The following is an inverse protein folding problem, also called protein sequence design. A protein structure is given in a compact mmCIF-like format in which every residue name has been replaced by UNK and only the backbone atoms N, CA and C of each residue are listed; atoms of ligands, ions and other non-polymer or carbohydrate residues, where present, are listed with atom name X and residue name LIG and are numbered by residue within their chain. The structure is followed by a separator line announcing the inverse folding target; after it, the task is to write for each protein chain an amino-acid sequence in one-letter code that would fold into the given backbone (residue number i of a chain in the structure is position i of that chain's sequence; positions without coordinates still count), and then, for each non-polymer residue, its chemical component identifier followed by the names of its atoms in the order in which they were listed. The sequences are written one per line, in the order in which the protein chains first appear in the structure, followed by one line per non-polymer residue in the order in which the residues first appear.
data_IF_634384874539
#
_entry.id   IF_634384874539
#
_cell.length_a   1.000
_cell.length_b   1.000
_cell.length_c   1.000
_cell.angle_alpha   90.00
_cell.angle_beta   90.00
_cell.angle_gamma   90.00
#
_symmetry.space_group_name_H-M   'P 1'
#
loop_
_entity.id
_entity.type
_entity.pdbx_description
1 polymer ?
#
# COMPACT_ATOMS: atom_id res chain seq x y z
N UNK A 1 -12.27 -4.07 -11.96
CA UNK A 1 -12.91 -3.22 -12.14
C UNK A 1 -12.99 -2.30 -11.17
N UNK A 2 -13.25 -2.77 -9.64
CA UNK A 2 -13.41 -2.15 -8.24
C UNK A 2 -12.03 -1.44 -7.77
N UNK A 3 -10.59 -2.06 -8.24
CA UNK A 3 -9.38 -1.39 -7.65
C UNK A 3 -9.07 -0.44 -8.53
N UNK A 4 -9.58 -0.33 -9.92
CA UNK A 4 -9.30 0.60 -10.90
C UNK A 4 -9.87 1.83 -10.59
N UNK A 5 -11.38 1.75 -9.86
CA UNK A 5 -12.15 3.19 -9.77
C UNK A 5 -11.88 3.77 -8.31
N UNK A 6 -11.22 2.51 -7.30
CA UNK A 6 -10.73 3.05 -5.62
C UNK A 6 -9.27 3.82 -5.90
N UNK A 7 -8.73 3.21 -7.07
CA UNK A 7 -7.45 4.15 -7.67
C UNK A 7 -7.48 5.52 -8.42
N UNK A 8 -8.70 5.68 -8.80
CA UNK A 8 -9.66 6.56 -10.13
C UNK A 8 -10.00 7.93 -8.98
N UNK A 9 -10.34 7.39 -8.09
CA UNK A 9 -11.20 8.16 -6.81
C UNK A 9 -9.87 8.96 -6.30
N UNK A 10 -9.41 8.04 -5.92
CA UNK A 10 -7.74 8.79 -5.14
C UNK A 10 -7.19 9.42 -5.79
N UNK A 11 -6.91 9.35 -7.00
CA UNK A 11 -6.38 9.88 -7.59
C UNK A 11 -6.48 11.68 -7.85
N UNK A 12 -7.79 11.46 -8.18
CA UNK A 12 -9.20 12.87 -8.56
C UNK A 12 -8.79 13.52 -6.88
N UNK A 13 -8.91 13.12 -6.19
CA UNK A 13 -8.57 13.79 -4.69
C UNK A 13 -7.52 13.85 -4.70
N UNK A 14 -6.44 13.21 -4.58
CA UNK A 14 -4.54 13.99 -4.96
C UNK A 14 -4.35 14.69 -5.89
N UNK A 15 -5.12 15.23 -6.61
CA UNK A 15 -5.10 15.92 -7.92
C UNK A 15 -5.78 17.41 -7.09
N UNK A 16 -6.88 17.13 -6.36
CA UNK A 16 -7.78 18.25 -6.31
C UNK A 16 -6.86 18.92 -4.83
N UNK A 17 -6.14 18.35 -4.22
CA UNK A 17 -5.27 18.72 -3.11
C UNK A 17 -4.52 20.38 -3.36
N UNK A 18 -5.06 21.18 -2.50
CA UNK A 18 -3.95 22.10 -2.34
C UNK A 18 -2.81 21.97 -1.81
N UNK A 19 -2.05 23.27 -2.01
CA UNK A 19 -0.41 23.36 -1.35
C UNK A 19 -0.56 23.42 0.07
N UNK A 20 -1.86 23.72 0.76
CA UNK A 20 -1.78 23.99 2.11
C UNK A 20 -2.59 22.55 2.42
N UNK A 21 -3.14 21.56 2.11
CA UNK A 21 -3.65 20.50 2.13
C UNK A 21 -2.24 19.22 1.82
N UNK A 22 -1.43 19.18 0.94
CA UNK A 22 -0.49 18.72 1.11
C UNK A 22 0.31 19.23 2.38
N UNK A 23 0.71 20.46 2.33
CA UNK A 23 1.46 20.62 3.84
C UNK A 23 1.03 20.24 5.09
N UNK A 24 -0.21 20.41 5.27
CA UNK A 24 -1.11 19.66 6.33
C UNK A 24 -1.65 18.20 6.60
N UNK A 25 -1.29 17.31 5.54
CA UNK A 25 -1.11 16.17 5.49
C UNK A 25 0.12 15.26 5.57
N UNK A 26 0.92 16.48 5.72
CA UNK A 26 2.79 15.47 6.01
C UNK A 26 2.89 14.86 7.21
N UNK A 27 2.33 15.08 8.11
CA UNK A 27 2.62 14.36 9.44
C UNK A 27 1.68 12.95 9.32
N UNK A 28 0.40 13.00 8.69
CA UNK A 28 0.18 11.66 8.94
C UNK A 28 0.92 10.74 7.46
N UNK A 29 1.48 11.38 6.44
CA UNK A 29 2.17 10.45 5.51
C UNK A 29 3.16 10.06 6.24
N UNK A 30 4.18 10.91 6.84
CA UNK A 30 5.17 10.36 7.78
C UNK A 30 5.48 9.46 8.32
N UNK A 31 4.06 9.78 9.35
CA UNK A 31 3.77 8.56 10.28
C UNK A 31 3.53 6.96 9.96
N UNK A 32 3.03 7.00 8.77
CA UNK A 32 2.88 6.11 8.08
C UNK A 32 3.92 5.54 7.64
N UNK A 33 4.78 6.25 7.24
CA UNK A 33 6.13 6.23 6.00
C UNK A 33 6.98 5.84 7.43
N UNK A 34 7.34 5.84 8.69
CA UNK A 34 8.05 5.66 9.67
C UNK A 34 7.63 4.60 10.24
N UNK A 35 6.57 4.10 10.28
CA UNK A 35 6.48 2.59 10.60
C UNK A 35 6.60 1.52 9.67
N UNK A 36 6.39 2.35 8.05
CA UNK A 36 6.93 1.12 7.04
C UNK A 36 8.04 0.75 7.44
N UNK A 37 8.92 1.93 7.57
CA UNK A 37 10.09 1.97 7.64
C UNK A 37 10.98 0.93 9.09
N UNK A 38 10.48 0.75 9.75
CA UNK A 38 10.12 -0.32 11.53
C UNK A 38 9.73 -1.68 10.80
N UNK A 39 8.78 -1.89 10.00
CA UNK A 39 8.39 -2.81 10.03
C UNK A 39 9.29 -3.19 9.12
N UNK A 40 9.99 -2.68 7.75
CA UNK A 40 11.21 -2.88 6.73
C UNK A 40 12.53 -3.58 7.89
N UNK A 41 12.36 -2.82 9.24
CA UNK A 41 13.46 -3.21 9.57
C UNK A 41 13.39 -4.68 10.13
N UNK A 42 12.16 -4.85 10.79
CA UNK A 42 12.05 -6.29 11.60
C UNK A 42 12.13 -7.35 10.01
N UNK A 43 11.76 -7.20 9.12
CA UNK A 43 12.15 -8.14 7.88
C UNK A 43 13.32 -7.93 7.23
N UNK A 44 13.92 -7.09 7.43
CA UNK A 44 15.44 -7.45 7.20
C UNK A 44 16.32 -8.34 8.36
N UNK A 45 15.52 -8.33 9.19
CA UNK A 45 16.04 -8.90 10.86
C UNK A 45 16.00 -10.45 10.53
N UNK A 46 14.72 -10.35 9.79
CA UNK A 46 13.88 -11.98 10.55
C UNK A 46 14.37 -12.65 8.59
N UNK A 47 15.44 -12.00 7.64
CA UNK A 47 15.44 -12.66 6.10
C UNK A 47 14.02 -12.87 5.42
N UNK A 48 12.92 -12.21 5.73
CA UNK A 48 11.51 -12.35 5.35
C UNK A 48 12.23 -12.03 3.94
N UNK A 49 12.14 -10.85 3.50
CA UNK A 49 12.48 -10.93 1.80
C UNK A 49 13.32 -11.95 1.39
N UNK A 50 14.43 -12.73 1.89
CA UNK A 50 14.72 -13.59 1.46
C UNK A 50 13.85 -14.94 1.02
N UNK A 51 13.12 -15.26 2.08
CA UNK A 51 12.01 -16.45 2.36
C UNK A 51 10.66 -16.35 1.22
N UNK A 52 10.48 -14.82 0.82
CA UNK A 52 9.29 -14.49 -0.20
C UNK A 52 9.82 -14.70 -1.49
N UNK A 53 11.52 -13.91 -1.99
CA UNK A 53 11.62 -14.38 -3.18
C UNK A 53 11.90 -16.04 -3.47
N UNK A 54 12.01 -16.65 -2.87
CA UNK A 54 12.18 -18.36 -2.42
C UNK A 54 10.38 -18.50 -2.88
N UNK A 55 9.63 -18.48 -2.26
CA UNK A 55 8.81 -18.85 -2.49
C UNK A 55 7.39 -18.05 -4.06
N UNK A 56 8.08 -17.17 -4.52
CA UNK A 56 7.74 -16.19 -5.51
C UNK A 56 6.69 -15.83 -5.16
N UNK A 57 6.26 -14.88 -4.12
CA UNK A 57 5.46 -14.52 -3.22
C UNK A 57 3.74 -14.99 -4.08
N UNK A 58 3.80 -16.09 -3.07
CA UNK A 58 1.90 -17.07 -3.77
C UNK A 58 0.98 -16.34 -2.55
N UNK A 59 1.72 -15.33 -1.85
CA UNK A 59 0.60 -14.32 -1.01
C UNK A 59 -0.02 -13.36 -1.35
N UNK A 60 0.73 -13.11 -3.01
CA UNK A 60 0.51 -11.39 -3.77
C UNK A 60 -0.66 -12.12 -4.84
N UNK A 61 -1.85 -12.14 -4.41
CA UNK A 61 -2.82 -12.82 -4.38
C UNK A 61 -4.18 -11.41 -5.31
N UNK A 62 -5.47 -12.07 -5.92
CA UNK A 62 -5.74 -10.82 -6.18
C UNK A 62 -6.76 -10.67 -5.32
N UNK A 63 -7.14 -11.28 -3.91
CA UNK A 63 -7.71 -10.58 -3.16
C UNK A 63 -7.47 -10.06 -2.03
N UNK A 64 -5.71 -10.13 -2.10
CA UNK A 64 -5.02 -9.22 -1.16
C UNK A 64 -5.44 -7.47 -2.01
N UNK A 65 -5.27 -7.77 -3.19
CA UNK A 65 -5.15 -6.47 -4.28
C UNK A 65 -6.78 -6.05 -4.08
N UNK A 66 -7.44 -6.93 -3.91
CA UNK A 66 -9.19 -6.23 -3.81
C UNK A 66 -9.31 -6.00 -2.63
N UNK A 67 -8.14 -5.41 -1.51
CA UNK A 67 -8.42 -5.10 0.11
C UNK A 67 -7.66 -3.93 -0.09
N UNK A 68 -7.46 -3.39 -0.72
CA UNK A 68 -6.45 -2.13 -1.20
C UNK A 68 -7.44 -0.98 -1.16
N UNK A 69 -7.83 0.18 0.27
CA UNK A 69 -8.54 1.00 -0.28
C UNK A 69 -8.50 2.29 -0.84
N UNK A 70 -8.89 2.88 -0.87
CA UNK A 70 -8.85 4.04 -1.67
C UNK A 70 -8.22 5.04 -1.03
N UNK A 71 -8.16 5.09 0.20
CA UNK A 71 -6.56 6.18 1.30
C UNK A 71 -5.34 5.54 0.66
N UNK A 72 -5.08 3.70 0.63
CA UNK A 72 -3.95 3.28 0.22
C UNK A 72 -3.16 3.58 -0.78
N UNK A 73 -3.95 3.97 -1.98
CA UNK A 73 -4.19 4.43 -3.68
C UNK A 73 -3.82 6.17 -3.17
N UNK A 74 -4.35 6.71 -2.43
CA UNK A 74 -3.94 7.89 -2.23
C UNK A 74 -2.76 8.35 -1.66
N UNK A 75 -2.37 7.67 -0.57
CA UNK A 75 -1.06 7.21 0.30
C UNK A 75 0.18 6.81 -1.08
N UNK A 76 0.19 5.74 -1.73
CA UNK A 76 0.78 5.30 -2.71
C UNK A 76 1.41 6.91 -3.78
N UNK A 77 0.01 7.44 -4.28
CA UNK A 77 0.51 8.54 -5.32
C UNK A 77 0.84 9.91 -4.45
N UNK A 78 0.48 9.94 -3.43
CA UNK A 78 1.63 11.04 -2.48
C UNK A 78 2.93 10.27 -1.99
N UNK A 79 3.51 9.74 -2.29
CA UNK A 79 5.04 8.77 -1.95
C UNK A 79 5.70 7.92 -3.32
N UNK A 80 5.00 8.23 -4.17
CA UNK A 80 6.15 7.20 -5.09
C UNK A 80 6.25 8.89 -6.16
N UNK A 81 7.53 8.36 -6.83
CA UNK A 81 8.06 9.47 -7.89
C UNK A 81 6.66 9.17 -9.33
N UNK A 82 6.93 10.30 -10.01
CA UNK A 82 5.99 10.31 -10.78
C UNK A 82 6.15 9.22 -11.90
N UNK A 83 7.15 8.74 -12.23
CA UNK A 83 7.59 7.77 -12.97
C UNK A 83 7.14 5.95 -12.48
N UNK A 84 7.11 5.98 -11.15
CA UNK A 84 6.72 4.93 -10.35
C UNK A 84 5.20 5.06 -10.71
N UNK A 85 4.62 6.07 -10.27
CA UNK A 85 3.26 6.17 -10.81
C UNK A 85 2.68 5.82 -11.80
N UNK A 86 3.09 6.55 -13.11
CA UNK A 86 2.81 5.77 -14.39
C UNK A 86 2.68 4.93 -14.59
N UNK A 87 3.74 3.99 -13.82
CA UNK A 87 4.39 2.39 -14.17
C UNK A 87 2.81 1.85 -13.13
N UNK A 88 2.71 2.73 -12.36
CA UNK A 88 1.60 1.64 -11.52
C UNK A 88 0.08 1.96 -12.25
N UNK A 89 -0.21 2.85 -12.95
CA UNK A 89 -1.66 3.15 -13.57
C UNK A 89 -1.71 2.72 -14.83
N UNK A 90 -0.26 2.35 -15.73
CA UNK A 90 0.17 1.47 -16.47
C UNK A 90 -0.73 0.13 -16.73
N UNK A 91 -0.48 -0.69 -15.14
CA UNK A 91 -0.72 -1.70 -14.64
C UNK A 91 -1.83 -1.83 -14.17
N UNK A 92 -2.93 -0.67 -13.68
CA UNK A 92 -3.74 -0.81 -13.23
C UNK A 92 -5.00 -0.67 -14.21
N UNK A 93 -4.54 -0.52 -15.87
CA UNK A 93 -5.11 -0.18 -16.86
C UNK A 93 -5.06 -1.67 -17.82
N UNK A 94 -4.03 -1.94 -17.45
CA UNK A 94 -4.28 -3.98 -18.09
C UNK A 94 -5.47 -4.36 -17.64
N UNK A 95 -5.83 -5.49 -18.34
CA UNK A 95 -6.79 -6.74 -17.80
C UNK A 95 -6.46 -7.43 -16.70
N UNK A 96 -6.80 -7.88 -15.77
CA UNK A 96 -6.46 -8.57 -14.74
C UNK A 96 -7.69 -9.39 -14.33
N UNK A 97 -8.90 -9.41 -15.19
CA UNK A 97 -10.10 -10.68 -15.48
C UNK A 97 -9.51 -12.12 -15.36
N UNK A 98 -9.67 -13.08 -14.23
CA UNK A 98 -9.61 -14.32 -14.17
C UNK A 98 -8.02 -14.64 -13.07
N UNK A 99 -7.18 -13.07 -13.51
CA UNK A 99 -5.69 -13.69 -12.81
C UNK A 99 -6.09 -13.88 -11.73
N UNK A 100 -5.48 -15.16 -10.71
CA UNK A 100 -5.63 -15.17 -8.89
C UNK A 100 -4.07 -14.35 -8.97
N UNK A 101 -3.02 -14.11 -9.67
CA UNK A 101 -2.55 -13.19 -8.90
C UNK A 101 -2.73 -11.46 -8.90
N UNK A 102 -2.23 -10.96 -7.76
CA UNK A 102 -1.84 -9.56 -8.08
C UNK A 102 -1.39 -9.05 -8.87
N UNK A 103 -2.39 -8.17 -9.73
CA UNK A 103 -1.70 -7.11 -10.97
C UNK A 103 -0.46 -6.39 -10.52
N UNK A 104 0.00 -5.88 -9.19
CA UNK A 104 1.15 -5.39 -9.06
C UNK A 104 2.79 -6.55 -8.69
N UNK A 105 2.55 -7.50 -8.91
CA UNK A 105 3.29 -8.85 -8.87
C UNK A 105 3.85 -8.67 -10.19
N UNK A 106 5.09 -8.53 -10.37
CA UNK A 106 6.22 -8.68 -11.24
C UNK A 106 7.04 -10.09 -11.06
N UNK A 107 8.07 -10.21 -12.19
CA UNK A 107 9.31 -11.26 -11.97
C UNK A 107 9.92 -10.46 -11.06
N UNK A 108 10.07 -9.52 -10.69
CA UNK A 108 11.34 -8.72 -9.98
C UNK A 108 10.84 -8.71 -8.46
N UNK A 109 9.06 -8.88 -8.06
CA UNK A 109 8.66 -8.67 -6.90
C UNK A 109 7.46 -7.85 -7.31
N UNK A 110 6.99 -7.09 -5.99
CA UNK A 110 5.97 -5.90 -6.25
C UNK A 110 6.44 -4.87 -6.77
N UNK A 111 5.29 -4.36 -7.86
CA UNK A 111 6.41 -3.30 -8.85
C UNK A 111 5.65 -1.56 -7.65
N UNK A 112 5.27 -1.67 -6.76
CA UNK A 112 4.57 -0.61 -5.85
C UNK A 112 6.12 -0.70 -4.62
N UNK A 113 7.08 0.30 -4.83
CA UNK A 113 8.06 0.26 -3.98
C UNK A 113 7.63 0.21 -2.27
N UNK A 114 8.61 -0.65 -1.83
CA UNK A 114 8.37 -1.00 -0.34
C UNK A 114 7.51 -0.01 0.95
N UNK A 115 8.25 1.31 0.92
CA UNK A 115 7.57 2.02 1.72
C UNK A 115 6.36 2.97 1.11
N UNK A 116 6.05 2.58 -0.24
CA UNK A 116 5.04 3.16 -0.62
C UNK A 116 3.47 2.06 -0.80
N UNK A 117 3.66 0.76 -0.08
CA UNK A 117 2.81 -0.13 0.20
C UNK A 117 1.88 -0.20 0.72
N UNK A 118 0.66 -0.59 0.17
CA UNK A 118 -0.75 -0.62 0.77
C UNK A 118 -0.53 -0.80 2.68
N UNK A 119 -1.47 -0.60 3.10
CA UNK A 119 -1.74 -1.35 4.62
C UNK A 119 -1.35 -3.11 4.36
N UNK A 120 -2.46 -3.22 4.08
CA UNK A 120 -2.63 -4.59 3.47
C UNK A 120 -1.45 -5.49 3.36
N UNK A 121 -0.80 -5.14 1.99
CA UNK A 121 0.38 -5.57 1.90
C UNK A 121 1.44 -5.88 2.76
N UNK A 122 1.71 -4.47 3.44
CA UNK A 122 2.84 -4.36 4.28
C UNK A 122 2.97 -4.99 5.31
N UNK A 123 1.47 -5.27 5.78
CA UNK A 123 1.27 -6.36 7.10
C UNK A 123 0.89 -8.02 7.23
N UNK A 124 0.42 -8.36 5.85
CA UNK A 124 0.32 -9.38 5.19
C UNK A 124 1.41 -10.54 5.10
N UNK A 125 1.37 -11.66 5.77
CA UNK A 125 2.70 -12.20 5.73
C UNK A 125 1.92 -13.96 5.76
N UNK A 126 2.56 -15.05 5.16
CA UNK A 126 2.16 -15.99 4.54
C UNK A 126 2.41 -17.17 5.73
N UNK A 127 1.32 -18.36 6.22
CA UNK A 127 1.66 -19.10 6.93
C UNK A 127 2.93 -19.84 7.37
N UNK A 128 3.92 -19.50 6.50
CA UNK A 128 5.14 -20.22 6.32
C UNK A 128 6.34 -19.65 7.94
N UNK A 129 5.75 -18.42 7.64
CA UNK A 129 6.83 -17.57 8.99
C UNK A 129 5.70 -16.57 10.09
N UNK A 130 5.58 -17.63 11.16
CA UNK A 130 4.22 -17.77 12.06
C UNK A 130 4.96 -16.78 13.20
N UNK A 131 6.41 -16.77 13.11
CA UNK A 131 6.90 -15.99 13.98
C UNK A 131 6.90 -13.87 13.79
N UNK A 132 6.96 -13.99 12.73
CA UNK A 132 7.16 -13.19 11.78
C UNK A 132 5.40 -12.23 11.81
N UNK A 133 4.92 -13.41 11.54
CA UNK A 133 3.45 -13.47 11.32
C UNK A 133 2.58 -12.67 13.00
N UNK A 134 3.14 -12.93 13.75
CA UNK A 134 2.84 -12.63 15.34
C UNK A 134 3.16 -11.39 15.45
N UNK A 135 4.19 -11.20 15.13
CA UNK A 135 5.13 -9.74 15.23
C UNK A 135 4.28 -8.51 14.63
N UNK A 136 3.54 -8.96 13.12
CA UNK A 136 3.21 -8.39 12.26
C UNK A 136 1.36 -7.96 12.59
N UNK A 137 1.00 -8.74 13.64
CA UNK A 137 -0.43 -8.34 14.19
C UNK A 137 -0.40 -6.69 14.92
N UNK A 138 0.54 -6.73 15.53
CA UNK A 138 0.91 -5.45 16.14
C UNK A 138 0.97 -4.18 14.98
N UNK A 139 1.89 -3.98 14.30
CA UNK A 139 2.16 -3.34 13.51
C UNK A 139 0.69 -3.20 12.48
N UNK A 140 0.18 -4.60 12.41
CA UNK A 140 -1.31 -3.83 11.19
C UNK A 140 -2.24 -2.98 12.14
N UNK A 141 -2.23 -3.31 13.31
CA UNK A 141 -3.15 -2.44 13.81
C UNK A 141 -2.85 -1.04 14.02
N UNK A 142 -1.51 -1.12 14.27
CA UNK A 142 -0.81 0.57 13.91
C UNK A 142 -1.15 1.29 12.99
N UNK A 143 -1.12 0.55 11.88
CA UNK A 143 -0.33 0.94 10.61
C UNK A 143 -2.03 0.84 9.87
N UNK A 144 -2.92 0.45 10.17
CA UNK A 144 -4.47 0.98 10.04
C UNK A 144 -4.97 1.31 10.67
N UNK A 145 -4.80 2.24 11.68
CA UNK A 145 -5.10 2.91 12.63
C UNK A 145 -4.49 4.64 11.79
N UNK A 146 -3.26 4.64 12.02
CA UNK A 146 -2.88 5.49 11.15
C UNK A 146 -3.31 6.05 9.44
N UNK A 147 -3.74 5.07 8.94
CA UNK A 147 -4.55 5.08 7.44
C UNK A 147 -5.46 5.76 8.16
N UNK A 148 -5.99 5.19 8.65
CA UNK A 148 -7.76 6.33 9.23
C UNK A 148 -7.78 7.50 9.89
N UNK A 149 -6.79 7.72 10.38
CA UNK A 149 -6.25 8.81 10.53
C UNK A 149 -6.20 10.13 9.62
N UNK A 150 -5.74 9.81 8.39
CA UNK A 150 -5.01 10.23 7.12
C UNK A 150 -6.81 10.41 6.54
N UNK A 151 -7.39 8.94 6.13
CA UNK A 151 -8.67 9.31 5.87
C UNK A 151 -10.23 10.08 6.86
N UNK A 152 -9.64 10.00 7.91
CA UNK A 152 -10.72 10.93 8.81
C UNK A 152 -10.11 12.47 8.58
N UNK A 153 -9.29 13.06 8.75
CA UNK A 153 -8.17 14.40 8.20
C UNK A 153 -8.84 14.76 6.64
N UNK A 154 -9.06 13.88 5.41
CA UNK A 154 -9.36 14.31 4.16
C UNK A 154 -10.83 14.11 4.27
N UNK A 155 -11.92 13.55 5.20
CA UNK A 155 -13.25 13.72 4.91
C UNK A 155 -13.43 15.13 6.10
N UNK A 156 -12.39 15.40 7.01
CA UNK A 156 -12.93 16.39 7.68
C UNK A 156 -12.53 17.67 6.63
N UNK A 157 -11.61 17.91 5.86
CA UNK A 157 -11.41 18.77 4.86
C UNK A 157 -12.70 18.80 3.81
N UNK A 158 -13.37 17.85 3.36
CA UNK A 158 -14.72 18.31 3.05
C UNK A 158 -14.46 16.92 1.48
N UNK A 159 -13.07 16.13 1.39
CA UNK A 159 -12.74 15.20 0.53
C UNK A 159 -13.76 13.44 1.34
N UNK A 160 -14.28 13.42 -0.54
CA UNK A 160 -15.42 12.37 0.13
C UNK A 160 -14.61 11.05 -0.37
N UNK A 161 -14.48 9.81 0.03
CA UNK A 161 -13.64 8.83 0.00
C UNK A 161 -15.06 7.65 -0.39
#
# INVERSE_FOLDING_TARGET
LESLEKAQRAWEIYKSLTKDDKFDLRPYIRNIHGTQELISGVEDDMDAKTECKKCGGTCCISDIEASIDRVDYLYIFSTVSRWEREDIWKTLLKDNSGSKNCRFKSKKGCIIPDLSRPHVCKTFYCDRNRELQSMMKLFRLSLYGQFKMLENELKGRGYEF
#
